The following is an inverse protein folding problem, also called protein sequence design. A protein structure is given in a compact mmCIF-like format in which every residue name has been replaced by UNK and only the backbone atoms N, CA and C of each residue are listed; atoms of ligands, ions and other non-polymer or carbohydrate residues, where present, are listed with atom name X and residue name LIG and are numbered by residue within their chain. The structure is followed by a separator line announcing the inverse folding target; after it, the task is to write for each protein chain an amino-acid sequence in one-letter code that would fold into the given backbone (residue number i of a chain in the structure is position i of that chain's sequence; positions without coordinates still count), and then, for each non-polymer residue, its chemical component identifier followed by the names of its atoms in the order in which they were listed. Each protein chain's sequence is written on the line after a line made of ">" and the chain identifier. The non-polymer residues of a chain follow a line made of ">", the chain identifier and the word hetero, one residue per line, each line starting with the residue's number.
data_IF_171538411939
#
_entry.id   IF_171538411939
#
_cell.length_a   1.000
_cell.length_b   1.000
_cell.length_c   1.000
_cell.angle_alpha   90.00
_cell.angle_beta   90.00
_cell.angle_gamma   90.00
#
_symmetry.space_group_name_H-M   'P 1'
#
loop_
_entity.id
_entity.type
_entity.pdbx_description
1 polymer ?
#
# COMPACT_ATOMS: atom_id res chain seq x y z
N UNK A 1 -42.62 -24.55 15.16
CA UNK A 1 -41.44 -24.89 14.77
C UNK A 1 -40.72 -24.07 14.91
N UNK A 2 -39.66 -23.86 15.82
CA UNK A 2 -38.73 -22.84 16.58
C UNK A 2 -38.16 -22.63 15.27
N UNK A 3 -37.48 -21.41 14.47
CA UNK A 3 -36.18 -21.56 13.46
C UNK A 3 -35.61 -21.12 13.93
N UNK A 4 -34.54 -21.81 14.04
CA UNK A 4 -32.83 -21.76 14.54
C UNK A 4 -31.96 -21.01 13.87
N UNK A 5 -32.02 -19.34 13.91
CA UNK A 5 -31.36 -18.66 13.19
C UNK A 5 -30.11 -18.59 13.79
N UNK A 6 -28.86 -19.32 12.77
CA UNK A 6 -27.51 -19.62 13.31
C UNK A 6 -26.50 -18.48 12.47
N UNK A 7 -26.52 -17.84 13.59
CA UNK A 7 -25.91 -16.45 13.57
C UNK A 7 -23.67 -16.90 13.56
N UNK A 8 -23.92 -16.76 12.45
CA UNK A 8 -22.13 -17.16 11.83
C UNK A 8 -21.30 -15.75 12.45
N UNK A 9 -20.64 -16.10 12.96
CA UNK A 9 -20.06 -14.75 13.90
C UNK A 9 -18.75 -15.32 12.95
N UNK A 10 -18.34 -14.53 11.65
CA UNK A 10 -17.35 -14.32 10.87
C UNK A 10 -16.16 -14.13 12.67
N UNK A 11 -15.43 -14.97 13.20
CA UNK A 11 -14.27 -14.98 14.16
C UNK A 11 -13.12 -13.32 12.81
N UNK A 12 -13.20 -12.06 13.18
CA UNK A 12 -12.15 -11.71 12.71
C UNK A 12 -10.85 -12.21 13.15
N UNK A 13 -10.09 -13.02 12.84
CA UNK A 13 -8.89 -13.64 12.88
C UNK A 13 -8.47 -12.12 13.68
N UNK A 14 -7.80 -12.27 14.72
CA UNK A 14 -7.11 -10.82 15.04
C UNK A 14 -5.93 -10.56 14.00
N UNK A 15 -5.90 -10.03 13.18
CA UNK A 15 -4.48 -10.07 12.44
C UNK A 15 -3.28 -9.94 13.66
N UNK A 16 -2.73 -10.72 13.71
CA UNK A 16 -1.63 -9.98 15.27
C UNK A 16 -1.03 -8.67 14.45
N UNK A 17 -0.70 -7.69 15.37
CA UNK A 17 -0.17 -6.76 15.29
C UNK A 17 1.10 -6.41 14.26
N UNK A 18 0.56 -6.48 12.58
CA UNK A 18 1.48 -6.96 11.56
C UNK A 18 1.32 -5.73 10.36
N UNK A 19 2.45 -5.78 9.19
CA UNK A 19 2.14 -4.97 8.51
C UNK A 19 2.16 -5.76 6.88
N UNK A 20 1.27 -6.53 6.55
CA UNK A 20 1.74 -7.90 5.69
C UNK A 20 1.70 -7.63 4.47
N UNK A 21 1.10 -6.06 3.74
CA UNK A 21 1.43 -5.79 2.59
C UNK A 21 1.30 -4.29 2.53
N UNK A 22 1.22 -3.68 1.46
CA UNK A 22 1.21 -2.04 0.67
C UNK A 22 -0.18 -1.82 1.56
N UNK A 23 -0.54 -0.53 2.21
CA UNK A 23 -1.29 0.06 3.29
C UNK A 23 -1.90 -0.80 4.43
N UNK A 24 -1.17 -2.07 4.77
CA UNK A 24 -1.82 -2.53 6.14
C UNK A 24 -2.52 -4.27 5.59
N UNK A 25 -3.42 -4.04 4.73
CA UNK A 25 -4.46 -4.81 4.60
C UNK A 25 -5.00 -4.66 2.61
N UNK A 26 -5.92 -5.57 2.46
CA UNK A 26 -6.24 -5.60 0.75
C UNK A 26 -7.65 -4.28 0.84
N UNK A 27 -8.03 -3.61 1.90
CA UNK A 27 -8.87 -2.75 1.47
C UNK A 27 -7.71 -1.23 1.90
N UNK A 28 -6.54 -1.28 1.31
CA UNK A 28 -5.57 -0.35 1.69
C UNK A 28 -5.81 1.15 2.11
N UNK A 29 -6.14 0.74 3.48
CA UNK A 29 -6.99 1.72 4.28
C UNK A 29 -5.66 2.81 5.01
N UNK A 30 -5.03 2.32 4.97
CA UNK A 30 -3.18 2.72 5.29
C UNK A 30 -3.18 3.26 7.52
N UNK A 31 -3.79 1.46 7.82
CA UNK A 31 -4.26 1.78 9.15
C UNK A 31 -3.55 0.75 9.95
N UNK A 32 -2.28 0.80 10.84
CA UNK A 32 -1.97 -0.39 11.83
C UNK A 32 -2.22 -0.11 13.10
N UNK A 33 -2.97 -1.35 13.36
CA UNK A 33 -3.12 -1.97 15.07
C UNK A 33 -2.00 -1.08 15.87
N UNK A 34 -0.87 -0.64 15.63
CA UNK A 34 0.28 -0.63 16.46
C UNK A 34 0.28 0.96 16.92
N UNK A 35 0.44 1.63 17.83
CA UNK A 35 0.88 2.72 18.61
C UNK A 35 2.05 3.00 18.22
N UNK A 36 1.80 4.60 17.41
CA UNK A 36 3.19 5.32 17.06
C UNK A 36 4.06 5.15 18.18
N UNK A 37 5.46 5.13 18.11
CA UNK A 37 6.36 5.45 19.50
C UNK A 37 6.35 6.60 19.60
N UNK A 38 5.94 6.65 21.13
CA UNK A 38 6.12 8.46 21.96
C UNK A 38 7.43 9.14 21.94
N UNK A 39 8.17 8.36 21.66
CA UNK A 39 9.59 8.97 21.96
C UNK A 39 10.80 8.11 20.77
N UNK A 40 10.44 8.46 19.58
CA UNK A 40 11.47 8.01 18.40
C UNK A 40 12.64 8.08 18.99
N UNK A 41 13.16 6.66 18.92
CA UNK A 41 14.58 6.21 18.37
C UNK A 41 14.92 5.67 17.57
N UNK A 42 16.45 5.71 16.88
CA UNK A 42 16.99 4.50 15.86
C UNK A 42 17.22 3.19 17.05
N UNK A 43 16.41 1.91 16.10
CA UNK A 43 17.00 0.87 16.54
C UNK A 43 17.87 0.20 16.05
N UNK A 44 17.51 0.01 14.85
CA UNK A 44 19.07 -0.04 13.81
C UNK A 44 18.68 0.43 12.21
N UNK A 45 19.49 0.41 11.21
CA UNK A 45 19.82 0.97 10.15
C UNK A 45 20.26 -0.59 9.45
N UNK A 46 19.62 -1.13 8.40
CA UNK A 46 20.24 -1.61 7.47
C UNK A 46 20.59 -0.73 6.18
N UNK A 47 21.81 -1.30 5.89
CA UNK A 47 21.97 -0.92 4.20
C UNK A 47 21.84 -1.49 3.31
N UNK A 48 20.92 -1.28 2.55
CA UNK A 48 20.52 -2.18 0.95
C UNK A 48 21.61 -1.57 -0.45
N UNK A 49 21.93 -2.27 -1.09
CA UNK A 49 22.37 -2.15 -2.20
C UNK A 49 21.88 -0.37 -3.24
N UNK A 50 20.78 0.05 -3.05
CA UNK A 50 20.03 0.89 -3.89
C UNK A 50 19.25 1.46 -3.01
N UNK A 51 18.61 2.63 -3.52
CA UNK A 51 17.25 2.81 -2.75
C UNK A 51 16.36 2.16 -2.65
N UNK A 52 15.64 2.53 -1.56
CA UNK A 52 14.51 1.31 -0.91
C UNK A 52 13.24 2.59 -1.10
N UNK A 53 12.52 2.68 -2.34
CA UNK A 53 11.54 3.55 -2.50
C UNK A 53 9.93 3.13 -2.52
N UNK A 54 9.88 1.97 -2.68
CA UNK A 54 8.63 1.21 -2.32
C UNK A 54 8.02 1.14 -0.65
N UNK A 55 8.81 0.45 -0.20
CA UNK A 55 8.23 0.36 1.58
C UNK A 55 8.92 -1.01 2.05
N UNK A 56 7.80 -1.44 2.89
CA UNK A 56 8.11 -2.62 3.39
C UNK A 56 7.03 -3.16 4.16
N UNK A 57 7.49 -4.51 4.08
CA UNK A 57 6.33 -5.41 4.79
C UNK A 57 6.82 -5.77 6.42
N UNK A 58 5.80 -6.19 7.44
CA UNK A 58 6.29 -6.72 8.66
C UNK A 58 5.52 -8.21 8.70
N UNK A 59 5.87 -9.18 8.96
CA UNK A 59 4.97 -10.71 9.44
C UNK A 59 6.06 -11.12 10.33
N UNK A 60 5.23 -11.41 11.24
CA UNK A 60 5.83 -12.07 12.06
C UNK A 60 7.18 -11.34 13.28
N UNK A 61 8.35 -11.72 12.79
CA UNK A 61 9.62 -11.35 13.35
C UNK A 61 10.37 -10.64 12.60
N UNK A 62 9.93 -10.61 11.34
CA UNK A 62 11.02 -10.45 10.04
C UNK A 62 9.91 -8.96 9.02
N UNK A 63 11.32 -8.01 8.45
CA UNK A 63 10.83 -7.05 7.57
C UNK A 63 11.22 -7.62 5.91
N UNK A 64 10.08 -7.34 4.89
CA UNK A 64 10.38 -7.92 3.84
C UNK A 64 10.44 -6.53 3.02
N UNK A 65 11.65 -6.02 1.90
CA UNK A 65 11.43 -4.94 0.98
C UNK A 65 12.27 -5.31 -0.39
N UNK A 66 12.04 -4.34 -1.25
CA UNK A 66 13.16 -4.44 -2.46
C UNK A 66 14.01 -3.59 -2.78
N UNK A 67 14.92 -3.38 -3.33
CA UNK A 67 15.28 -2.14 -3.31
C UNK A 67 16.32 -1.64 -4.80
N UNK A 68 16.21 -0.79 -5.87
CA UNK A 68 16.32 -0.32 -6.96
C UNK A 68 17.89 -0.99 -7.61
N UNK A 69 18.75 -1.82 -6.71
CA UNK A 69 19.43 -2.73 -7.47
C UNK A 69 18.99 -4.01 -7.83
N UNK A 70 17.74 -3.97 -7.43
CA UNK A 70 16.71 -5.97 -7.62
C UNK A 70 17.50 -6.61 -6.73
N UNK A 71 17.69 -6.14 -5.75
CA UNK A 71 17.35 -7.30 -4.50
C UNK A 71 16.39 -7.12 -3.97
N UNK A 72 15.25 -8.49 -3.58
CA UNK A 72 14.45 -8.62 -2.51
C UNK A 72 15.22 -9.21 -1.25
N UNK A 73 14.90 -8.38 0.00
CA UNK A 73 15.45 -8.90 0.85
C UNK A 73 14.62 -9.27 2.58
N UNK A 74 14.79 -10.40 3.14
CA UNK A 74 14.86 -10.86 4.47
C UNK A 74 15.32 -10.25 5.75
N UNK A 75 14.87 -9.60 6.91
CA UNK A 75 15.50 -9.32 7.67
C UNK A 75 15.15 -9.26 8.94
N UNK A 76 15.20 -9.47 10.00
CA UNK A 76 15.30 -9.64 11.34
C UNK A 76 14.67 -7.98 11.91
N UNK A 77 13.06 -7.87 12.02
CA UNK A 77 12.53 -7.16 12.85
C UNK A 77 13.31 -6.60 13.99
N UNK A 78 13.83 -6.82 14.64
CA UNK A 78 14.39 -7.18 16.47
C UNK A 78 16.10 -6.09 16.05
N UNK A 79 16.44 -6.48 15.19
CA UNK A 79 18.19 -6.56 14.90
C UNK A 79 18.47 -6.02 13.30
N UNK A 80 17.70 -6.11 12.57
CA UNK A 80 17.99 -5.23 11.48
C UNK A 80 19.04 -6.31 10.92
N UNK A 81 19.25 -7.62 10.83
CA UNK A 81 20.01 -8.79 10.32
C UNK A 81 19.69 -9.05 9.11
N UNK A 82 20.16 -9.54 8.13
CA UNK A 82 19.93 -10.59 6.84
C UNK A 82 19.57 -11.70 7.41
N UNK A 83 18.68 -12.16 7.13
CA UNK A 83 17.71 -13.55 7.06
C UNK A 83 18.19 -14.26 5.45
N UNK A 84 17.88 -13.36 4.87
CA UNK A 84 17.79 -14.06 3.56
C UNK A 84 18.03 -12.68 2.29
N UNK A 85 18.32 -12.79 1.52
CA UNK A 85 18.15 -11.76 -0.09
C UNK A 85 18.16 -12.49 -1.49
N UNK A 86 17.37 -12.06 -2.00
CA UNK A 86 17.41 -13.14 -3.78
C UNK A 86 17.88 -11.63 -4.52
N UNK A 87 18.51 -12.05 -5.49
CA UNK A 87 18.74 -11.04 -7.02
C UNK A 87 18.19 -11.07 -7.73
N UNK A 88 16.79 -10.33 -8.35
CA UNK A 88 16.16 -10.03 -9.70
C UNK A 88 16.82 -9.69 -10.45
N UNK A 89 16.38 -9.62 -12.03
CA UNK A 89 17.05 -9.00 -13.06
C UNK A 89 17.17 -7.89 -13.42
N UNK A 90 16.29 -6.67 -12.30
CA UNK A 90 15.89 -5.25 -12.61
C UNK A 90 15.30 -5.03 -11.17
N UNK A 91 14.89 -3.41 -11.36
CA UNK A 91 14.79 -3.28 -9.61
C UNK A 91 13.43 -3.43 -9.16
N UNK A 92 13.22 -3.53 -7.53
CA UNK A 92 12.28 -4.14 -7.01
C UNK A 92 11.51 -2.88 -6.20
N UNK A 93 10.77 -2.09 -6.78
CA UNK A 93 10.30 -0.81 -6.05
C UNK A 93 8.39 -1.19 -5.63
N UNK A 94 8.49 -2.54 -5.95
CA UNK A 94 7.19 -2.91 -5.27
C UNK A 94 6.98 -3.24 -3.78
N UNK A 95 5.89 -3.44 -2.79
CA UNK A 95 5.80 -3.21 -1.47
C UNK A 95 5.66 -5.11 -1.46
N UNK A 96 6.25 -5.76 -0.89
CA UNK A 96 6.01 -7.27 -0.44
C UNK A 96 5.04 -7.43 -0.16
N UNK A 97 4.03 -8.34 -0.68
CA UNK A 97 2.83 -9.33 -0.11
C UNK A 97 3.06 -10.45 0.94
N UNK A 98 3.01 -10.51 2.33
CA UNK A 98 3.10 -11.82 2.92
C UNK A 98 1.57 -12.37 3.20
N UNK A 99 1.30 -13.49 2.63
CA UNK A 99 0.52 -14.15 3.00
C UNK A 99 0.76 -15.65 2.69
N UNK A 100 0.12 -16.14 3.73
CA UNK A 100 0.06 -18.04 4.00
C UNK A 100 1.60 -18.87 3.56
N UNK A 101 2.92 -17.47 4.21
CA UNK A 101 3.70 -18.22 4.98
C UNK A 101 4.39 -17.87 3.29
N UNK A 102 4.47 -17.27 2.21
CA UNK A 102 5.02 -16.91 0.92
C UNK A 102 4.83 -15.53 1.16
N UNK A 103 6.04 -14.90 -0.05
CA UNK A 103 6.52 -13.49 -0.09
C UNK A 103 6.12 -13.49 -1.37
N UNK A 104 4.95 -12.34 -1.83
CA UNK A 104 4.73 -12.41 -3.59
C UNK A 104 5.65 -10.73 -3.81
N UNK A 105 6.09 -10.43 -4.67
CA UNK A 105 6.78 -9.28 -4.96
C UNK A 105 6.76 -9.03 -6.46
N UNK A 106 6.54 -7.88 -7.09
CA UNK A 106 6.39 -7.56 -8.70
C UNK A 106 8.16 -7.37 -8.65
N UNK A 107 8.12 -7.35 -9.74
CA UNK A 107 9.69 -6.48 -9.96
C UNK A 107 9.91 -6.00 -11.46
N UNK A 108 10.90 -5.17 -11.91
CA UNK A 108 11.11 -4.02 -13.30
C UNK A 108 10.98 -5.25 -14.21
N UNK A 109 11.35 -6.00 -14.09
CA UNK A 109 11.73 -7.35 -15.26
C UNK A 109 10.59 -7.62 -15.66
N UNK A 110 9.48 -7.41 -15.37
CA UNK A 110 8.31 -7.90 -15.58
C UNK A 110 7.71 -9.39 -15.03
N UNK A 111 8.24 -9.76 -13.72
CA UNK A 111 8.34 -10.99 -13.24
C UNK A 111 7.60 -10.86 -11.86
N UNK A 112 6.25 -11.63 -11.43
CA UNK A 112 6.03 -12.15 -10.05
C UNK A 112 6.77 -12.58 -9.20
N UNK A 113 7.31 -12.61 -8.06
CA UNK A 113 8.16 -13.86 -7.68
C UNK A 113 7.15 -14.01 -6.59
N UNK A 114 7.40 -15.42 -6.31
CA UNK A 114 6.54 -15.98 -4.90
C UNK A 114 7.78 -16.95 -4.22
N UNK A 115 7.96 -16.12 -3.01
CA UNK A 115 9.15 -17.02 -2.16
C UNK A 115 8.74 -17.79 -0.66
N UNK A 116 9.40 -18.65 0.05
CA UNK A 116 8.23 -18.90 1.11
C UNK A 116 9.74 -18.05 1.77
N UNK A 117 8.67 -17.06 2.53
CA UNK A 117 9.16 -15.97 3.95
C UNK A 117 10.12 -16.40 4.66
N UNK A 118 10.19 -17.53 5.04
CA UNK A 118 11.02 -18.51 5.76
C UNK A 118 12.66 -18.45 5.18
N UNK A 119 13.21 -18.97 4.04
CA UNK A 119 13.76 -19.55 3.85
C UNK A 119 14.53 -18.26 2.16
N UNK A 120 13.55 -17.84 1.75
CA UNK A 120 13.80 -17.08 0.31
C UNK A 120 13.48 -17.98 -0.49
N UNK A 121 13.20 -19.34 -0.55
CA UNK A 121 13.29 -20.36 -2.05
C UNK A 121 12.11 -19.96 -2.64
N UNK A 122 12.15 -20.03 -4.43
CA UNK A 122 11.07 -20.46 -4.96
C UNK A 122 10.00 -21.15 -4.86
N UNK A 123 8.87 -20.46 -4.77
CA UNK A 123 7.85 -21.66 -4.09
C UNK A 123 6.98 -21.79 -5.67
N UNK A 124 7.40 -21.43 -6.58
CA UNK A 124 6.70 -21.76 -7.97
C UNK A 124 8.09 -20.97 -8.97
N UNK A 125 8.12 -21.41 -10.46
CA UNK A 125 8.77 -20.48 -11.07
C UNK A 125 8.71 -19.21 -11.42
N UNK A 126 8.86 -17.61 -11.43
CA UNK A 126 8.35 -16.82 -11.50
C UNK A 126 7.82 -16.45 -12.33
N UNK A 127 5.93 -16.09 -12.08
CA UNK A 127 5.23 -15.55 -13.01
C UNK A 127 5.74 -14.38 -14.14
N UNK A 128 5.67 -14.71 -15.49
CA UNK A 128 6.10 -13.64 -16.61
C UNK A 128 4.65 -13.33 -16.96
N UNK A 129 5.44 -11.73 -17.11
CA UNK A 129 3.96 -10.71 -17.62
C UNK A 129 4.88 -10.17 -19.24
N UNK A 130 4.17 -9.34 -19.37
CA UNK A 130 4.98 -8.76 -21.20
C UNK A 130 5.44 -7.63 -20.61
N UNK A 131 5.86 -6.84 -19.30
CA UNK A 131 6.42 -5.66 -18.97
C UNK A 131 6.36 -5.63 -17.62
N UNK A 132 7.15 -4.37 -17.07
CA UNK A 132 7.20 -4.00 -15.51
C UNK A 132 6.18 -4.70 -14.32
N UNK A 133 6.25 -5.21 -13.41
CA UNK A 133 5.44 -5.12 -12.06
C UNK A 133 5.96 -4.01 -11.36
N UNK A 134 5.68 -2.75 -11.11
CA UNK A 134 6.16 -1.70 -10.50
C UNK A 134 5.07 -1.64 -8.86
N UNK A 135 3.97 -2.03 -9.00
CA UNK A 135 2.57 -1.94 -8.40
C UNK A 135 2.47 -3.07 -7.43
N UNK A 136 2.97 -2.75 -6.10
CA UNK A 136 2.54 -3.72 -5.10
C UNK A 136 1.36 -4.80 -5.45
N UNK A 137 1.57 -6.44 -5.29
CA UNK A 137 0.45 -7.30 -5.13
C UNK A 137 -0.57 -7.30 -4.18
N UNK A 138 -1.85 -7.13 -4.18
CA UNK A 138 -2.90 -7.45 -3.57
C UNK A 138 -3.60 -9.17 -3.44
N UNK A 139 -4.30 -9.34 -2.67
CA UNK A 139 -5.51 -10.37 -3.02
C UNK A 139 -6.77 -10.99 -2.62
N UNK A 140 -6.89 -11.79 -3.41
CA UNK A 140 -8.26 -11.64 -2.65
C UNK A 140 -8.48 -13.22 -3.04
N UNK A 141 -9.86 -14.37 -2.36
CA UNK A 141 -10.47 -15.14 -2.11
C UNK A 141 -11.29 -15.33 -3.12
N UNK A 142 -11.16 -16.65 -4.06
CA UNK A 142 -11.84 -16.90 -5.05
C UNK A 142 -13.21 -16.69 -4.62
N UNK A 143 -14.33 -16.45 -5.17
CA UNK A 143 -15.79 -16.13 -4.90
C UNK A 143 -16.39 -17.78 -5.49
N UNK A 144 -15.86 -18.41 -5.72
CA UNK A 144 -16.44 -19.74 -6.30
C UNK A 144 -15.75 -20.66 -5.55
N UNK A 145 -14.46 -20.93 -4.46
CA UNK A 145 -14.03 -21.80 -4.09
C UNK A 145 -12.81 -21.19 -2.42
N UNK A 146 -12.31 -21.83 -1.97
CA UNK A 146 -11.43 -21.38 -0.71
C UNK A 146 -10.19 -21.31 -1.23
N UNK A 147 -9.79 -21.33 -2.21
CA UNK A 147 -8.65 -20.89 -3.26
C UNK A 147 -8.19 -19.42 -3.06
N UNK A 148 -7.38 -18.81 -2.82
CA UNK A 148 -6.87 -17.28 -3.14
C UNK A 148 -5.80 -17.29 -4.29
N UNK A 149 -6.05 -15.68 -4.54
CA UNK A 149 -5.45 -15.45 -6.23
C UNK A 149 -4.57 -13.95 -5.50
N UNK A 150 -3.22 -14.23 -6.08
CA UNK A 150 -2.70 -12.67 -6.29
C UNK A 150 -3.02 -12.16 -6.92
N UNK A 151 -3.24 -10.74 -6.78
CA UNK A 151 -3.57 -9.83 -7.66
C UNK A 151 -2.45 -8.90 -8.23
N UNK A 152 -2.33 -8.52 -9.40
CA UNK A 152 -1.25 -7.76 -9.81
C UNK A 152 -1.38 -6.93 -11.00
N UNK A 153 -1.12 -6.05 -11.43
CA UNK A 153 -1.26 -4.43 -12.37
C UNK A 153 0.07 -4.70 -12.80
N UNK A 154 0.44 -4.73 -14.34
CA UNK A 154 1.68 -4.73 -14.75
C UNK A 154 1.98 -3.52 -15.77
N UNK A 155 2.90 -2.64 -16.14
CA UNK A 155 2.70 -2.40 -17.44
C UNK A 155 2.71 -2.79 -18.90
N UNK A 156 2.50 -4.40 -18.84
CA UNK A 156 1.73 -4.29 -20.22
C UNK A 156 0.27 -4.60 -20.53
N UNK A 157 -0.37 -3.28 -19.51
CA UNK A 157 -1.74 -2.94 -19.25
C UNK A 157 -2.52 -4.05 -19.30
N UNK A 158 -2.04 -5.12 -18.39
CA UNK A 158 -2.87 -6.39 -17.89
C UNK A 158 -3.07 -6.22 -16.32
N UNK A 159 -4.57 -6.35 -16.07
CA UNK A 159 -4.48 -6.54 -14.24
C UNK A 159 -4.20 -8.48 -14.49
N UNK A 160 -3.84 -8.72 -13.54
CA UNK A 160 -3.79 -10.50 -13.52
C UNK A 160 -4.06 -11.06 -12.24
N UNK A 161 -4.90 -12.25 -12.30
CA UNK A 161 -4.92 -13.09 -11.03
C UNK A 161 -4.60 -14.03 -11.48
N UNK A 162 -3.66 -14.42 -10.51
CA UNK A 162 -2.62 -15.59 -10.13
C UNK A 162 -2.97 -16.57 -9.14
N UNK A 163 -3.33 -17.92 -9.33
CA UNK A 163 -3.30 -19.11 -8.30
C UNK A 163 -2.12 -18.99 -7.40
N UNK A 164 -2.45 -18.77 -6.15
CA UNK A 164 -1.55 -19.05 -5.10
C UNK A 164 -0.82 -20.06 -4.85
N UNK A 165 -1.49 -21.47 -5.12
CA UNK A 165 -0.78 -22.19 -4.63
C UNK A 165 0.13 -23.03 -5.77
N UNK A 166 -0.20 -22.51 -6.97
CA UNK A 166 0.38 -23.07 -8.49
C UNK A 166 1.55 -21.91 -8.88
N UNK A 167 1.03 -20.77 -9.01
CA UNK A 167 1.50 -19.47 -9.59
C UNK A 167 1.00 -19.39 -11.10
N UNK A 168 0.19 -20.24 -11.69
CA UNK A 168 -0.38 -19.77 -12.92
C UNK A 168 -1.65 -18.77 -12.82
N UNK A 169 -1.76 -18.07 -14.42
CA UNK A 169 -2.63 -17.25 -14.48
C UNK A 169 -4.28 -17.97 -14.34
N UNK A 170 -5.09 -17.64 -13.22
CA UNK A 170 -6.58 -17.74 -13.68
C UNK A 170 -7.17 -16.61 -15.00
N UNK A 171 -7.43 -15.77 -14.99
CA UNK A 171 -7.88 -14.77 -15.98
C UNK A 171 -7.23 -13.25 -15.48
N UNK A 172 -7.33 -12.89 -16.56
CA UNK A 172 -6.91 -11.25 -16.68
C UNK A 172 -7.66 -10.56 -17.18
N UNK A 173 -7.32 -8.72 -16.87
CA UNK A 173 -8.34 -7.80 -17.35
C UNK A 173 -7.23 -7.10 -18.37
N UNK A 174 -7.91 -6.71 -19.34
CA UNK A 174 -7.00 -5.75 -20.45
C UNK A 174 -7.30 -4.51 -20.16
N UNK A 175 -6.24 -3.68 -19.97
CA UNK A 175 -6.39 -2.05 -19.66
C UNK A 175 -5.87 -1.50 -21.18
N UNK A 176 -6.07 0.06 -21.50
CA UNK A 176 -5.59 0.70 -22.49
C UNK A 176 -3.83 1.53 -22.17
N UNK A 177 -3.51 1.06 -20.90
CA UNK A 177 -2.40 1.51 -20.23
C UNK A 177 -1.84 1.35 -19.49
N UNK A 178 -0.64 1.74 -18.67
CA UNK A 178 -0.29 1.18 -17.54
C UNK A 178 -0.52 1.23 -16.26
N UNK A 179 -0.87 0.02 -15.38
CA UNK A 179 -1.46 0.13 -14.40
C UNK A 179 -0.34 0.31 -13.33
N UNK A 180 -0.41 1.10 -12.50
CA UNK A 180 0.39 1.70 -11.69
C UNK A 180 -0.18 1.25 -10.38
N UNK A 181 -1.23 1.00 -10.32
CA UNK A 181 -1.20 1.12 -8.24
C UNK A 181 -1.65 -0.32 -7.88
N UNK A 182 -1.64 -0.68 -6.82
CA UNK A 182 -1.95 -1.28 -6.23
C UNK A 182 -3.20 -1.94 -6.24
N UNK A 183 -3.81 -2.93 -6.31
CA UNK A 183 -5.35 -3.13 -6.20
C UNK A 183 -5.96 -3.04 -5.07
N UNK A 184 -6.86 -2.37 -5.01
CA UNK A 184 -7.49 -2.17 -3.17
C UNK A 184 -8.92 -3.19 -3.35
N UNK A 185 -9.02 -4.65 -2.81
CA UNK A 185 -9.94 -4.81 -2.53
C UNK A 185 -11.45 -4.80 -1.38
N UNK A 186 -12.47 -4.34 -2.38
CA UNK A 186 -13.67 -4.62 -1.34
C UNK A 186 -14.23 -5.98 -0.94
N UNK A 187 -14.75 -5.80 0.41
CA UNK A 187 -15.92 -6.81 0.98
C UNK A 187 -16.48 -7.46 0.06
N UNK A 188 -17.27 -7.26 -0.86
CA UNK A 188 -17.89 -7.44 -1.86
C UNK A 188 -17.46 -7.81 -2.86
N UNK A 189 -15.78 -7.78 -2.78
CA UNK A 189 -15.16 -8.39 -4.23
C UNK A 189 -15.41 -8.42 -5.42
N UNK A 190 -15.12 -6.58 -5.18
CA UNK A 190 -14.41 -5.63 -6.11
C UNK A 190 -12.85 -5.58 -5.95
N UNK A 191 -12.16 -5.59 -7.23
CA UNK A 191 -10.64 -4.91 -7.05
C UNK A 191 -11.16 -3.06 -8.13
N UNK A 192 -10.38 -2.68 -7.25
CA UNK A 192 -9.84 -1.50 -7.78
C UNK A 192 -8.43 -0.91 -8.01
N UNK A 193 -8.41 -0.62 -9.43
CA UNK A 193 -6.91 -0.12 -9.37
C UNK A 193 -6.92 1.38 -10.29
N UNK A 194 -5.98 2.00 -10.04
CA UNK A 194 -5.50 2.75 -11.72
C UNK A 194 -4.36 2.94 -12.15
N UNK A 195 -4.21 3.56 -13.61
CA UNK A 195 -2.97 3.37 -14.12
C UNK A 195 -3.44 4.94 -15.04
N UNK A 196 -2.36 5.08 -16.05
CA UNK A 196 -2.39 6.01 -17.27
C UNK A 196 -3.49 6.47 -17.96
N UNK A 197 -3.78 5.64 -17.54
CA UNK A 197 -5.30 5.83 -18.59
C UNK A 197 -5.97 7.24 -18.11
N UNK A 198 -5.55 7.84 -16.94
CA UNK A 198 -6.97 8.30 -15.98
C UNK A 198 -7.89 7.99 -15.47
N UNK A 199 -8.01 6.51 -15.83
CA UNK A 199 -9.07 5.85 -15.12
C UNK A 199 -8.88 5.14 -13.78
N UNK A 200 -9.96 4.78 -12.96
CA UNK A 200 -9.74 4.31 -11.42
C UNK A 200 -10.60 2.81 -12.27
N UNK A 201 -10.46 1.80 -12.23
CA UNK A 201 -10.92 0.17 -13.28
C UNK A 201 -11.42 -0.53 -11.81
N UNK A 202 -12.71 -0.96 -12.20
CA UNK A 202 -13.77 -1.26 -10.99
C UNK A 202 -13.87 -2.46 -11.71
N UNK A 203 -13.03 -3.85 -11.35
CA UNK A 203 -12.87 -5.46 -11.58
C UNK A 203 -13.93 -5.84 -10.96
N UNK A 204 -15.60 -6.73 -11.46
CA UNK A 204 -15.84 -8.23 -10.33
C UNK A 204 -14.97 -9.01 -10.67
N UNK A 205 -14.45 -9.56 -9.18
CA UNK A 205 -13.89 -10.88 -8.67
C UNK A 205 -14.73 -12.08 -9.15
N UNK A 206 -15.85 -11.77 -8.90
CA UNK A 206 -16.74 -13.10 -9.24
C UNK A 206 -17.13 -13.12 -10.92
N UNK A 207 -17.22 -11.83 -11.43
CA UNK A 207 -17.71 -12.25 -13.34
C UNK A 207 -16.02 -12.24 -14.11
N UNK A 208 -14.71 -12.01 -13.04
CA UNK A 208 -13.70 -11.61 -13.72
C UNK A 208 -13.96 -10.89 -14.80
N UNK A 209 -14.18 -9.70 -14.45
CA UNK A 209 -14.07 -8.82 -15.92
C UNK A 209 -14.39 -7.60 -15.11
N UNK A 210 -13.97 -6.64 -16.08
CA UNK A 210 -14.47 -5.23 -15.69
C UNK A 210 -15.72 -4.94 -16.06
N UNK A 211 -16.36 -3.95 -14.87
CA UNK A 211 -17.39 -3.57 -14.75
C UNK A 211 -18.12 -2.00 -14.34
N UNK A 212 -17.10 -1.46 -14.69
CA UNK A 212 -16.90 -0.02 -14.65
C UNK A 212 -15.46 0.90 -14.82
N UNK A 213 -15.50 1.63 -15.01
CA UNK A 213 -14.55 3.07 -15.32
C UNK A 213 -15.03 4.44 -14.68
N UNK A 214 -14.28 4.70 -13.58
CA UNK A 214 -14.30 5.83 -12.97
C UNK A 214 -12.97 6.88 -13.53
N UNK A 215 -13.77 8.33 -14.21
CA UNK A 215 -13.10 9.28 -14.47
C UNK A 215 -12.07 9.88 -13.12
N UNK A 216 -10.77 9.90 -13.39
CA UNK A 216 -10.08 10.50 -12.64
C UNK A 216 -9.31 11.45 -13.23
N UNK A 217 -10.12 12.58 -14.42
CA UNK A 217 -9.60 13.30 -15.24
C UNK A 217 -7.74 13.24 -15.94
N UNK A 218 -7.18 12.33 -14.74
CA UNK A 218 -5.71 12.59 -15.59
C UNK A 218 -4.70 11.14 -14.16
N UNK A 219 -3.60 10.54 -14.95
CA UNK A 219 -3.58 9.47 -14.52
C UNK A 219 -3.21 9.44 -13.39
N UNK A 220 -3.75 7.79 -12.20
CA UNK A 220 -3.75 7.85 -10.79
C UNK A 220 -2.27 7.59 -10.62
N UNK A 221 -1.53 7.77 -9.95
CA UNK A 221 -0.14 7.81 -9.37
C UNK A 221 -0.32 6.75 -8.33
N UNK A 222 -1.16 6.48 -7.73
CA UNK A 222 -0.67 5.68 -6.25
C UNK A 222 -2.64 4.92 -6.41
N UNK A 223 -2.49 4.07 -5.00
CA UNK A 223 -3.28 3.56 -4.51
C UNK A 223 -4.93 4.05 -3.86
N UNK A 224 -6.02 3.47 -4.24
CA UNK A 224 -7.41 3.60 -3.85
C UNK A 224 -7.62 3.17 -2.32
N UNK A 225 -7.87 3.87 -1.45
CA UNK A 225 -8.34 3.43 -0.14
C UNK A 225 -10.00 3.28 -0.47
N UNK A 226 -9.92 1.85 0.52
CA UNK A 226 -11.94 1.85 -0.05
C UNK A 226 -11.76 1.39 1.53
N UNK A 227 -13.61 1.64 1.94
CA UNK A 227 -14.38 1.39 2.52
C UNK A 227 -15.83 1.16 2.62
N UNK A 228 -16.19 -0.03 2.47
CA UNK A 228 -17.96 -0.39 2.09
C UNK A 228 -17.90 -0.13 0.58
N UNK A 229 -18.32 0.46 -0.36
CA UNK A 229 -18.78 1.51 -1.06
C UNK A 229 -18.05 2.80 -2.02
N UNK A 230 -17.35 3.00 -0.60
CA UNK A 230 -16.64 4.49 -1.11
C UNK A 230 -14.85 3.64 -1.24
N UNK A 231 -14.80 4.55 -2.20
CA UNK A 231 -12.91 4.48 -2.92
C UNK A 231 -12.46 6.08 -2.72
N UNK A 232 -11.64 6.31 -2.05
CA UNK A 232 -10.35 7.77 -1.82
C UNK A 232 -9.65 7.73 -2.77
N UNK A 233 -8.82 8.37 -3.69
CA UNK A 233 -7.56 8.07 -4.03
C UNK A 233 -7.14 9.70 -4.40
N UNK A 234 -5.73 9.70 -4.95
CA UNK A 234 -5.56 11.22 -5.80
C UNK A 234 -4.89 10.97 -6.95
N UNK A 235 -5.21 12.41 -7.77
CA UNK A 235 -4.75 11.83 -9.21
C UNK A 235 -3.97 13.29 -9.59
N UNK A 236 -3.30 12.97 -10.68
CA UNK A 236 -2.39 13.88 -11.21
C UNK A 236 -3.13 15.25 -11.80
N UNK A 237 -4.72 15.09 -11.87
CA UNK A 237 -5.70 16.35 -11.95
C UNK A 237 -5.58 17.22 -10.64
N UNK A 238 -4.48 17.35 -10.16
CA UNK A 238 -4.50 18.09 -8.78
C UNK A 238 -5.76 17.78 -7.95
N UNK A 239 -6.78 16.81 -8.00
CA UNK A 239 -7.82 16.29 -7.21
C UNK A 239 -7.47 15.32 -6.39
N UNK A 240 -8.34 15.63 -5.24
CA UNK A 240 -8.62 14.18 -4.02
C UNK A 240 -9.87 13.80 -4.70
N UNK A 241 -10.88 12.52 -4.72
CA UNK A 241 -11.94 11.67 -5.09
C UNK A 241 -12.10 10.97 -4.20
N UNK A 242 -13.66 11.02 -3.83
CA UNK A 242 -14.76 10.08 -3.47
C UNK A 242 -15.89 9.61 -4.23
N UNK A 243 -15.34 8.51 -4.59
CA UNK A 243 -16.50 7.66 -5.42
C UNK A 243 -17.36 6.62 -4.62
N UNK A 244 -18.35 6.79 -4.85
CA UNK A 244 -19.59 5.70 -4.44
C UNK A 244 -19.30 4.69 -5.80
N UNK A 245 -18.25 3.31 -5.53
CA UNK A 245 -17.72 3.10 -7.10
C UNK A 245 -19.33 1.86 -7.92
N UNK A 246 -20.54 2.40 -7.04
CA UNK A 246 -21.74 2.05 -7.56
C UNK A 246 -22.58 3.04 -8.77
N UNK A 247 -21.71 4.36 -8.66
CA UNK A 247 -22.00 5.29 -9.84
C UNK A 247 -20.63 5.53 -10.12
N UNK A 248 -20.98 6.36 -11.59
CA UNK A 248 -19.96 6.79 -12.19
C UNK A 248 -19.12 8.44 -11.55
N UNK A 249 -19.95 8.88 -11.45
CA UNK A 249 -20.24 10.46 -10.71
C UNK A 249 -19.47 10.44 -9.30
N UNK A 250 -18.15 11.41 -9.46
CA UNK A 250 -17.78 11.53 -7.96
C UNK A 250 -18.93 12.19 -6.66
N UNK A 251 -18.62 11.34 -5.57
CA UNK A 251 -19.27 12.12 -4.78
C UNK A 251 -18.84 13.33 -4.14
N UNK A 252 -17.65 13.62 -4.03
CA UNK A 252 -16.91 15.18 -4.06
C UNK A 252 -15.79 14.84 -4.63
N UNK A 253 -14.78 16.02 -4.62
CA UNK A 253 -13.99 16.25 -5.10
C UNK A 253 -13.02 17.22 -4.50
N UNK A 254 -12.02 16.96 -3.89
CA UNK A 254 -11.08 18.37 -2.73
C UNK A 254 -10.37 18.67 -4.07
N UNK A 255 -9.91 19.69 -3.85
CA UNK A 255 -8.55 20.64 -4.34
C UNK A 255 -8.29 21.89 -3.65
N UNK A 256 -6.98 21.83 -2.94
CA UNK A 256 -6.48 22.59 -2.12
C UNK A 256 -5.64 24.08 -3.12
N UNK A 257 -4.61 23.14 -4.30
CA UNK A 257 -3.50 23.84 -4.93
C UNK A 257 -3.47 23.36 -6.05
N UNK A 258 -2.57 23.56 -6.77
CA UNK A 258 -2.30 22.92 -8.82
C UNK A 258 -1.23 22.04 -7.93
N UNK A 259 -1.11 20.92 -7.64
CA UNK A 259 0.23 20.08 -7.23
C UNK A 259 -0.80 19.08 -7.11
N UNK A 260 -0.23 18.00 -7.52
CA UNK A 260 -0.30 16.45 -7.53
C UNK A 260 -0.52 15.71 -6.61
N UNK A 261 -1.31 14.76 -5.84
CA UNK A 261 -1.22 13.83 -5.10
C UNK A 261 -0.69 11.86 -5.46
N UNK A 262 0.25 12.45 -5.33
CA UNK A 262 0.90 10.98 -5.13
C UNK A 262 0.86 9.99 -4.26
N UNK A 263 0.71 10.62 -2.95
CA UNK A 263 0.55 9.41 -1.90
C UNK A 263 -0.95 8.36 -1.76
N UNK A 264 -1.40 7.12 -1.31
CA UNK A 264 -2.66 6.84 -1.45
C UNK A 264 -2.38 7.13 0.34
N UNK A 265 -4.11 7.34 0.12
CA UNK A 265 -4.62 8.40 1.53
C UNK A 265 -4.48 7.03 2.82
N UNK A 266 -4.08 7.87 3.69
CA UNK A 266 -4.91 6.69 5.50
C UNK A 266 -6.67 7.36 5.42
N UNK A 267 -7.25 6.07 5.76
CA UNK A 267 -8.95 6.82 6.36
C UNK A 267 -8.65 6.12 8.12
N UNK A 268 -9.39 7.18 8.56
CA UNK A 268 -10.42 7.27 10.05
C UNK A 268 -11.86 7.40 9.49
N UNK A 269 -12.60 6.95 10.49
CA UNK A 269 -13.74 7.34 10.45
C UNK A 269 -14.65 8.32 9.96
N UNK A 270 -13.86 9.44 10.21
CA UNK A 270 -14.01 11.22 9.44
C UNK A 270 -13.29 11.72 8.85
N UNK A 271 -12.08 11.24 8.41
CA UNK A 271 -10.62 11.92 7.84
C UNK A 271 -9.98 10.66 6.66
N UNK A 272 -10.09 11.27 5.38
CA UNK A 272 -9.06 10.94 4.17
C UNK A 272 -7.60 11.81 4.30
N UNK A 273 -6.91 11.67 4.71
CA UNK A 273 -5.42 12.06 5.01
C UNK A 273 -4.55 11.27 4.11
N UNK A 274 -4.11 12.58 3.26
CA UNK A 274 -2.74 12.52 2.03
C UNK A 274 -1.93 13.09 2.03
N UNK A 275 -0.82 12.92 1.47
CA UNK A 275 0.52 13.86 0.71
C UNK A 275 0.00 14.32 -0.02
N UNK A 276 0.79 15.43 -0.33
CA UNK A 276 0.93 16.08 -2.06
C UNK A 276 1.96 16.46 -2.05
N UNK A 277 2.24 16.99 -3.26
CA UNK A 277 3.51 17.40 -3.87
C UNK A 277 3.61 19.18 -3.65
N UNK A 278 2.74 19.95 -2.89
CA UNK A 278 2.50 20.92 -2.44
C UNK A 278 3.35 21.09 -0.91
N UNK A 279 4.03 20.19 -0.53
CA UNK A 279 4.40 19.90 0.66
C UNK A 279 3.65 19.87 1.75
N UNK A 280 2.92 19.54 1.88
CA UNK A 280 1.94 19.00 2.71
C UNK A 280 1.08 17.47 2.66
N UNK A 281 0.61 17.20 4.18
CA UNK A 281 -0.44 16.34 4.14
C UNK A 281 -1.84 17.37 4.42
N UNK A 282 -2.77 16.72 4.13
CA UNK A 282 -4.25 17.10 3.83
C UNK A 282 -5.13 16.50 4.42
N UNK A 283 -5.50 16.89 5.55
CA UNK A 283 -6.84 16.08 6.00
C UNK A 283 -8.09 16.17 5.73
N UNK A 284 -8.84 15.64 5.19
CA UNK A 284 -10.19 16.21 4.60
C UNK A 284 -11.57 15.39 4.61
N UNK A 285 -12.29 15.98 5.08
CA UNK A 285 -13.33 15.32 5.96
C UNK A 285 -14.19 14.27 4.96
N UNK A 286 -14.15 13.14 5.33
CA UNK A 286 -14.42 12.14 4.77
C UNK A 286 -16.05 12.16 3.72
N UNK A 287 -16.78 12.41 4.62
CA UNK A 287 -18.34 12.95 4.00
C UNK A 287 -18.42 14.40 2.54
N UNK A 288 -18.40 15.56 3.19
CA UNK A 288 -18.37 16.30 2.65
C UNK A 288 -17.14 16.90 1.96
N UNK A 289 -16.06 16.29 1.96
CA UNK A 289 -14.83 16.68 0.93
C UNK A 289 -14.34 17.92 1.22
N UNK A 290 -14.31 18.58 2.45
CA UNK A 290 -13.73 20.27 3.06
C UNK A 290 -12.66 19.67 3.41
N UNK A 291 -11.97 20.65 3.92
CA UNK A 291 -10.45 20.60 4.32
C UNK A 291 -10.91 20.76 5.71
N UNK A 292 -10.37 19.72 6.85
CA UNK A 292 -10.29 20.39 8.04
C UNK A 292 -9.23 20.72 8.61
N UNK A 293 -7.87 19.90 7.99
CA UNK A 293 -6.76 20.63 8.85
C UNK A 293 -5.65 20.20 7.26
N UNK A 294 -4.46 21.15 7.59
CA UNK A 294 -3.07 20.68 6.62
C UNK A 294 -1.63 20.82 7.23
N UNK A 295 -1.03 19.90 7.45
CA UNK A 295 0.36 20.22 7.51
C UNK A 295 1.54 20.45 7.07
N UNK A 296 1.95 21.22 6.88
CA UNK A 296 3.38 21.35 6.12
C UNK A 296 4.56 21.06 6.27
N UNK A 297 5.35 20.50 5.38
CA UNK A 297 6.71 20.05 5.45
C UNK A 297 7.69 20.86 4.64
N UNK A 298 9.22 20.24 4.82
CA UNK A 298 9.91 21.28 3.91
C UNK A 298 10.12 20.77 2.16
N UNK A 299 9.64 19.19 2.20
CA UNK A 299 9.79 18.72 0.84
C UNK A 299 8.55 17.99 0.48
N UNK A 300 8.47 17.31 -0.64
CA UNK A 300 7.31 16.83 -0.86
C UNK A 300 6.95 15.55 -0.17
N UNK A 301 5.46 15.26 -0.08
CA UNK A 301 4.89 14.36 0.24
C UNK A 301 4.26 13.19 -0.16
N UNK A 302 5.35 12.41 -0.78
CA UNK A 302 4.72 11.16 -1.52
C UNK A 302 4.92 10.11 -1.08
N UNK A 303 5.68 9.84 0.36
CA UNK A 303 4.96 9.04 1.15
C UNK A 303 3.94 8.75 1.85
N UNK A 304 3.19 7.77 1.56
CA UNK A 304 1.62 7.45 2.55
C UNK A 304 1.47 7.22 3.50
N UNK A 305 0.71 8.23 4.00
CA UNK A 305 0.62 8.13 5.69
C UNK A 305 0.25 6.91 5.95
N UNK A 306 0.40 6.59 7.51
CA UNK A 306 -0.09 5.43 8.20
C UNK A 306 -0.56 6.09 9.49
N UNK A 307 -1.91 6.16 9.59
CA UNK A 307 -2.88 5.82 10.85
C UNK A 307 -2.39 5.12 11.61
N UNK A 308 -2.26 5.29 13.05
CA UNK A 308 -1.81 4.45 13.83
C UNK A 308 -2.78 4.14 15.16
N UNK A 309 -3.35 3.10 15.88
CA UNK A 309 -4.14 2.82 16.86
C UNK A 309 -4.43 4.00 17.53
N UNK A 310 -3.06 4.92 18.20
CA UNK A 310 -3.15 5.55 19.33
C UNK A 310 -4.03 7.13 18.64
N UNK A 311 -4.50 7.00 17.29
CA UNK A 311 -4.32 8.32 16.91
C UNK A 311 -3.49 9.23 15.90
N UNK A 312 -2.00 8.68 15.85
CA UNK A 312 -0.94 9.31 15.59
C UNK A 312 -1.37 9.15 14.14
N UNK A 313 -0.81 9.38 13.06
CA UNK A 313 -0.21 9.74 11.44
C UNK A 313 0.85 9.86 11.66
N UNK A 314 1.45 8.67 10.90
CA UNK A 314 3.01 8.67 10.51
C UNK A 314 3.09 8.90 9.11
N UNK A 315 4.29 9.59 9.29
CA UNK A 315 4.63 9.73 7.27
C UNK A 315 5.85 10.33 7.15
N UNK A 316 6.39 10.17 5.67
CA UNK A 316 8.00 10.33 5.47
C UNK A 316 7.51 11.69 4.80
N UNK A 317 9.11 12.40 4.18
CA UNK A 317 9.03 13.15 3.77
C UNK A 317 9.59 13.57 2.86
N UNK A 318 10.28 14.25 1.23
CA UNK A 318 11.37 14.28 0.63
C UNK A 318 12.47 15.70 1.20
N UNK A 319 11.60 15.97 2.81
CA UNK A 319 13.23 16.92 3.41
C UNK A 319 13.89 16.01 4.63
N UNK A 320 14.23 14.76 4.49
CA UNK A 320 14.51 13.78 4.61
C UNK A 320 14.01 13.66 6.68
N UNK A 321 12.86 13.82 6.95
CA UNK A 321 12.41 13.47 8.33
C UNK A 321 10.90 12.64 8.14
N UNK A 322 10.62 11.78 8.76
CA UNK A 322 9.71 11.42 9.57
C UNK A 322 8.68 11.77 10.53
N UNK A 323 7.77 12.19 10.05
CA UNK A 323 6.85 13.25 10.93
C UNK A 323 5.57 11.86 11.48
N UNK A 324 5.10 12.66 12.77
CA UNK A 324 4.21 12.62 13.34
C UNK A 324 2.88 13.25 13.96
N UNK A 325 1.90 12.92 13.70
CA UNK A 325 1.03 14.19 13.71
C UNK A 325 -0.46 13.59 14.70
N UNK A 326 -1.09 14.30 15.40
CA UNK A 326 -2.53 14.30 15.60
C UNK A 326 -3.55 14.09 14.95
N UNK A 327 -3.95 13.04 13.89
CA UNK A 327 -4.66 12.75 12.74
C UNK A 327 -6.20 13.29 13.24
N UNK A 328 -6.04 13.70 14.35
CA UNK A 328 -7.68 14.47 14.55
C UNK A 328 -7.31 16.16 14.14
N UNK A 329 -6.13 16.96 14.21
CA UNK A 329 -5.75 17.94 14.78
C UNK A 329 -4.72 18.42 13.83
N UNK A 330 -3.86 17.57 12.90
CA UNK A 330 -2.75 17.65 12.42
C UNK A 330 -1.63 18.76 13.62
N UNK A 331 -1.83 18.91 14.81
CA UNK A 331 -0.70 19.19 15.56
C UNK A 331 0.33 18.17 15.89
N UNK A 332 1.91 18.51 15.56
CA UNK A 332 2.50 18.20 15.90
C UNK A 332 2.86 16.80 16.80
N UNK A 333 2.98 16.02 16.81
CA UNK A 333 3.38 14.92 18.28
C UNK A 333 5.20 15.21 18.11
N UNK A 334 6.01 14.73 17.03
CA UNK A 334 7.29 14.36 16.81
C UNK A 334 7.70 14.29 15.54
N UNK A 335 9.09 15.04 15.25
CA UNK A 335 9.92 14.70 13.58
C UNK A 335 11.09 14.17 14.05
N UNK A 336 11.54 13.36 13.40
CA UNK A 336 12.54 12.17 13.30
C UNK A 336 13.40 12.36 12.53
N UNK A 337 15.01 13.26 12.42
CA UNK A 337 15.79 13.15 10.96
C UNK A 337 16.21 12.17 10.68
N UNK A 338 16.32 11.78 9.39
CA UNK A 338 17.02 10.60 8.85
C UNK A 338 18.22 11.13 7.64
N UNK A 339 18.19 12.35 7.61
CA UNK A 339 19.14 13.41 6.79
C UNK A 339 18.75 13.27 4.94
N UNK A 340 17.95 11.68 4.81
CA UNK A 340 17.95 11.82 3.11
C UNK A 340 16.84 11.67 3.07
N UNK A 341 16.18 12.01 1.39
CA UNK A 341 14.88 11.97 1.12
C UNK A 341 13.63 10.33 1.25
N UNK A 342 12.71 10.98 1.63
CA UNK A 342 11.76 9.47 1.96
C UNK A 342 11.04 9.54 1.11
N UNK A 343 10.65 8.67 0.24
CA UNK A 343 9.78 8.52 -0.90
C UNK A 343 9.06 7.26 -0.18
N UNK A 344 9.34 6.36 -0.18
CA UNK A 344 8.94 5.44 0.41
C UNK A 344 7.53 5.64 2.15
N UNK A 345 6.65 4.78 1.91
CA UNK A 345 5.76 4.24 3.13
C UNK A 345 6.42 3.74 3.78
N UNK A 346 5.82 3.98 5.21
CA UNK A 346 6.39 3.58 6.94
C UNK A 346 5.50 2.25 6.77
N UNK A 347 6.16 1.19 7.32
CA UNK A 347 4.70 -0.22 7.91
C UNK A 347 5.38 0.13 9.13
N UNK A 348 4.02 0.00 9.88
CA UNK A 348 4.28 -0.02 11.34
C UNK A 348 3.15 -1.17 11.91
N UNK A 349 3.89 -1.90 13.02
CA UNK A 349 3.71 -3.19 13.71
C UNK A 349 4.64 -3.04 14.98
N UNK A 350 4.04 -3.43 16.30
CA UNK A 350 4.85 -4.03 17.22
C UNK A 350 5.04 -2.54 17.51
N UNK A 351 4.81 -1.48 17.74
CA UNK A 351 5.81 0.00 18.34
C UNK A 351 6.60 0.16 17.19
N UNK A 352 7.21 -0.33 16.30
CA UNK A 352 7.57 0.22 15.46
C UNK A 352 7.36 0.48 14.12
N UNK A 353 8.48 1.17 13.50
CA UNK A 353 8.38 2.20 12.23
C UNK A 353 9.64 2.07 11.34
N UNK A 354 9.12 0.91 10.22
CA UNK A 354 10.17 0.30 9.44
C UNK A 354 10.01 1.57 8.19
N UNK A 355 10.74 2.13 7.99
CA UNK A 355 10.80 2.72 6.50
C UNK A 355 12.65 2.36 5.69
N UNK A 356 12.30 2.73 4.36
CA UNK A 356 13.46 3.14 3.60
C UNK A 356 13.48 4.41 3.21
N UNK A 357 15.08 4.57 2.43
CA UNK A 357 14.85 6.17 2.18
C UNK A 357 16.32 6.24 1.06
N UNK A 358 16.33 7.44 0.43
CA UNK A 358 16.91 7.42 -1.46
C UNK A 358 18.15 7.30 -0.96
N UNK A 359 19.04 6.93 0.31
CA UNK A 359 20.32 6.89 0.24
C UNK A 359 20.73 5.41 0.91
N UNK A 360 19.82 4.51 0.57
CA UNK A 360 19.48 3.13 0.17
C UNK A 360 19.98 2.74 1.55
N UNK A 361 19.42 2.53 2.47
CA UNK A 361 18.99 2.07 4.50
C UNK A 361 17.89 2.08 4.48
N UNK A 362 17.78 1.33 5.34
CA UNK A 362 15.88 0.92 5.55
C UNK A 362 16.64 1.36 7.19
N UNK A 363 15.45 2.16 7.92
CA UNK A 363 15.29 2.60 9.18
C UNK A 363 14.69 1.85 10.35
N UNK A 364 14.71 1.25 11.52
CA UNK A 364 13.85 1.43 12.23
C UNK A 364 14.06 2.17 13.57
N UNK A 365 12.59 2.73 13.79
CA UNK A 365 12.40 3.66 14.96
C UNK A 365 11.65 2.72 15.84
N UNK A 366 11.90 2.81 16.90
CA UNK A 366 11.07 2.28 18.01
C UNK A 366 10.94 3.42 18.85
N UNK A 367 10.21 3.25 20.65
CA UNK A 367 9.97 4.05 21.54
C UNK A 367 11.33 3.75 22.47
N UNK A 368 11.85 5.11 22.95
CA UNK A 368 13.07 4.50 23.97
C UNK A 368 13.27 3.19 25.25
#
# INVERSE_FOLDING_TARGET
>A
MKTLILTIALSAAAFADEWPMHRGGPMLQGRSESAAPAKPTLKWTFKAGKPVVGGASIAGDRVYFGDNAGVIYCIGLSDGKEVWSLKTESAVEAIPLILDGTCYIGAADGRLYALDAITGKKKWEPFETGDKILASASWAKDPASDKKWVLVGSYDFSFYAIDTATGKQVWKVETENFINSTPAITADGLALFGGCDALMHVVSLKEQKEIRKLDAEAYVPASAAVDGTMAFFGSDSKKVYAFDVTNEKPVWTYRDRNFSYFSSPALSSELVMIGARDKRVHAIDRKTGEARWTFATKGDVDSSPVLCKDGALVFGSMDGRIYCVESGTGKERWRYEIGSDIASSPAIAKGLIVIGANDGNVYCIGSE
#
